data_IF_666875671025
#
_entry.id   IF_666875671025
#
_cell.length_a   1.000
_cell.length_b   1.000
_cell.length_c   1.000
_cell.angle_alpha   90.00
_cell.angle_beta   90.00
_cell.angle_gamma   90.00
#
_symmetry.space_group_name_H-M   'P 1'
#
loop_
_entity.id
_entity.type
_entity.pdbx_description
1 polymer ?
#
# COMPACT_ATOMS: atom_id res chain seq x y z
N UNK A 1 -3.71 -2.39 17.65
CA UNK A 1 -3.83 -2.41 16.33
C UNK A 1 -5.26 -1.57 16.24
N UNK A 2 -5.06 0.02 15.54
CA UNK A 2 -5.67 1.10 15.92
C UNK A 2 -5.95 0.98 14.14
N UNK A 3 -7.38 0.62 13.47
CA UNK A 3 -7.72 0.99 12.03
C UNK A 3 -8.02 2.06 12.03
N UNK A 4 -7.29 3.16 11.58
CA UNK A 4 -7.23 4.66 10.85
C UNK A 4 -7.65 4.24 9.62
N UNK A 5 -9.24 4.87 9.23
CA UNK A 5 -9.38 5.00 7.98
C UNK A 5 -9.32 6.36 7.52
N UNK A 6 -7.93 6.52 6.92
CA UNK A 6 -7.56 7.65 6.35
C UNK A 6 -8.51 8.46 5.15
N UNK A 7 -9.42 9.14 5.21
CA UNK A 7 -9.51 9.59 4.09
C UNK A 7 -9.01 10.79 3.48
N UNK A 8 -7.83 10.64 3.41
CA UNK A 8 -7.00 11.58 2.60
C UNK A 8 -6.72 11.83 1.35
N UNK A 9 -7.89 10.93 0.46
CA UNK A 9 -8.19 11.21 -0.75
C UNK A 9 -9.50 12.19 -1.19
N UNK A 10 -10.22 11.69 -0.28
CA UNK A 10 -11.22 12.86 -0.33
C UNK A 10 -11.41 14.26 -0.15
N UNK A 11 -10.29 14.59 1.08
CA UNK A 11 -9.97 16.03 1.43
C UNK A 11 -8.89 16.37 -0.07
N UNK A 12 -8.08 15.48 -0.80
CA UNK A 12 -7.75 16.16 -1.79
C UNK A 12 -8.23 16.66 -2.84
N UNK A 13 -9.43 15.43 -3.20
CA UNK A 13 -10.11 15.98 -4.38
C UNK A 13 -11.16 17.06 -4.06
N UNK A 14 -11.82 17.73 -2.28
CA UNK A 14 -12.37 18.36 -2.44
C UNK A 14 -11.98 19.86 -2.66
N UNK A 15 -10.66 19.99 -2.28
CA UNK A 15 -9.80 21.20 -2.37
C UNK A 15 -9.26 21.44 -4.21
N UNK A 16 -9.38 20.64 -5.22
CA UNK A 16 -8.84 20.59 -6.08
C UNK A 16 -10.10 21.63 -7.11
N UNK A 17 -9.60 22.55 -7.85
CA UNK A 17 -10.56 23.64 -8.27
C UNK A 17 -10.94 22.87 -9.60
N UNK A 18 -10.51 21.94 -10.31
CA UNK A 18 -10.93 20.90 -11.38
C UNK A 18 -10.72 19.22 -11.32
N UNK A 19 -11.31 19.04 -12.25
CA UNK A 19 -11.25 17.34 -11.84
C UNK A 19 -10.24 16.58 -12.27
N UNK A 20 -9.35 17.45 -12.95
CA UNK A 20 -8.25 17.34 -14.03
C UNK A 20 -6.92 17.40 -12.92
N UNK A 21 -7.49 18.46 -11.44
CA UNK A 21 -6.39 18.54 -10.33
C UNK A 21 -6.80 17.56 -9.66
N UNK A 22 -7.83 17.31 -9.16
CA UNK A 22 -8.14 16.10 -8.36
C UNK A 22 -7.89 14.76 -8.60
N UNK A 23 -7.68 14.38 -9.84
CA UNK A 23 -6.64 13.15 -10.37
C UNK A 23 -5.55 13.61 -10.04
N UNK A 24 -4.80 14.53 -10.08
CA UNK A 24 -3.35 14.64 -10.05
C UNK A 24 -3.39 14.58 -8.61
N UNK A 25 -3.59 15.02 -7.63
CA UNK A 25 -3.94 15.19 -6.78
C UNK A 25 -4.04 13.73 -6.00
N UNK A 26 -4.47 12.74 -6.50
CA UNK A 26 -4.12 11.40 -6.00
C UNK A 26 -3.99 10.29 -6.29
N UNK A 27 -2.51 10.95 -7.54
CA UNK A 27 -1.57 9.81 -7.72
C UNK A 27 -0.59 9.86 -6.79
N UNK A 28 -0.08 8.85 -6.57
CA UNK A 28 0.87 8.15 -5.66
C UNK A 28 1.94 9.45 -5.42
N UNK A 29 2.75 9.45 -6.74
CA UNK A 29 3.80 10.68 -6.72
C UNK A 29 3.83 11.78 -6.68
N UNK A 30 2.45 12.52 -6.73
CA UNK A 30 2.39 13.76 -6.22
C UNK A 30 2.00 14.24 -4.45
N UNK A 31 2.30 12.77 -4.01
CA UNK A 31 1.13 12.90 -2.76
C UNK A 31 2.17 13.41 -1.61
N UNK A 32 2.70 14.34 -0.95
CA UNK A 32 3.57 14.81 -0.11
C UNK A 32 3.03 13.80 1.77
N UNK A 33 2.14 13.58 1.38
CA UNK A 33 1.68 12.72 3.15
C UNK A 33 1.86 11.64 2.66
N UNK A 34 1.37 10.65 1.07
CA UNK A 34 1.26 9.43 1.17
C UNK A 34 3.35 9.04 1.29
N UNK A 35 4.00 9.83 0.94
CA UNK A 35 5.97 9.79 0.89
C UNK A 35 5.52 9.81 2.34
N UNK A 36 5.40 10.51 2.95
CA UNK A 36 5.71 11.08 4.81
C UNK A 36 5.20 10.24 5.47
N UNK A 37 4.33 9.22 5.44
CA UNK A 37 3.34 7.71 5.37
C UNK A 37 4.18 6.60 5.37
N UNK A 38 5.08 6.42 3.84
CA UNK A 38 5.72 5.68 3.56
C UNK A 38 7.34 5.91 4.36
N UNK A 39 7.51 6.95 4.73
CA UNK A 39 8.94 7.01 5.42
C UNK A 39 8.80 6.79 6.53
N UNK A 40 7.45 7.33 7.20
CA UNK A 40 6.98 6.64 8.68
C UNK A 40 7.14 5.21 8.65
N UNK A 41 6.54 4.66 7.68
CA UNK A 41 6.61 3.10 7.79
C UNK A 41 7.98 2.09 7.74
N UNK A 42 8.58 2.99 6.48
CA UNK A 42 10.40 2.43 6.38
C UNK A 42 10.84 2.45 7.74
N UNK A 43 10.89 3.99 8.68
CA UNK A 43 11.43 4.14 9.78
C UNK A 43 11.35 3.20 10.88
N UNK A 44 9.99 2.92 10.87
CA UNK A 44 9.25 2.44 11.96
C UNK A 44 9.15 0.30 11.89
N UNK A 45 9.40 -0.07 10.94
CA UNK A 45 9.52 -1.28 9.97
C UNK A 45 7.68 -1.68 10.59
N UNK A 46 7.00 -1.00 10.05
CA UNK A 46 5.57 -1.45 9.87
C UNK A 46 5.34 -2.01 8.73
N UNK A 47 4.36 -2.74 8.28
CA UNK A 47 4.09 -3.51 7.28
C UNK A 47 2.12 -3.00 6.85
N UNK A 48 1.60 -2.37 5.94
CA UNK A 48 0.52 -1.85 5.34
C UNK A 48 -0.28 -3.02 4.57
N UNK A 49 -1.10 -3.38 5.39
CA UNK A 49 -2.14 -4.59 4.14
C UNK A 49 -3.10 -4.20 4.40
N UNK A 50 -3.62 -3.02 3.15
CA UNK A 50 -4.98 -2.11 3.11
C UNK A 50 -6.06 -3.11 2.58
N UNK A 51 -7.19 -3.35 3.16
CA UNK A 51 -8.88 -4.02 2.87
C UNK A 51 -9.40 -3.07 2.15
N UNK A 52 -9.63 -3.23 0.93
CA UNK A 52 -10.32 -2.81 -0.37
C UNK A 52 -12.21 -3.45 0.10
N UNK A 53 -12.78 -2.56 0.55
CA UNK A 53 -14.38 -2.91 0.58
C UNK A 53 -15.34 -2.79 -0.70
N UNK A 54 -16.35 -3.49 -1.23
CA UNK A 54 -16.69 -3.61 -2.08
C UNK A 54 -17.46 -2.20 -2.59
N UNK A 55 -17.81 -0.77 -1.83
CA UNK A 55 -17.89 0.17 -1.74
C UNK A 55 -17.50 1.23 -2.81
N UNK A 56 -15.88 0.54 -2.65
CA UNK A 56 -14.58 1.17 -3.62
C UNK A 56 -14.58 0.73 -4.83
N UNK A 57 -15.84 -0.18 -5.27
CA UNK A 57 -15.55 -0.78 -7.10
C UNK A 57 -16.64 0.42 -7.69
N UNK A 58 -15.97 0.50 -8.52
CA UNK A 58 -16.65 1.48 -9.58
C UNK A 58 -17.48 1.14 -10.60
N UNK A 59 -17.64 -0.23 -10.41
CA UNK A 59 -18.17 -1.11 -11.33
C UNK A 59 -19.54 -1.19 -11.00
N UNK A 60 -19.83 -0.84 -9.79
CA UNK A 60 -21.01 -0.59 -8.87
C UNK A 60 -21.74 0.69 -8.59
N UNK A 61 -21.11 1.64 -9.09
CA UNK A 61 -21.73 2.86 -9.48
C UNK A 61 -22.87 3.12 -10.29
N UNK A 62 -23.73 3.46 -9.94
CA UNK A 62 -24.91 3.92 -11.09
C UNK A 62 -24.82 4.87 -12.42
N UNK A 63 -23.65 5.71 -12.33
CA UNK A 63 -23.50 6.64 -13.38
C UNK A 63 -21.82 6.65 -13.26
N UNK A 64 -21.20 5.59 -13.87
CA UNK A 64 -19.84 6.28 -13.93
C UNK A 64 -19.39 7.25 -15.15
N UNK A 65 -18.48 8.33 -14.52
CA UNK A 65 -18.05 9.34 -16.04
C UNK A 65 -16.19 8.70 -16.05
N UNK A 66 -15.92 9.15 -17.27
CA UNK A 66 -14.44 8.76 -16.93
C UNK A 66 -13.33 9.64 -15.75
N UNK A 67 -13.90 10.84 -15.18
CA UNK A 67 -13.26 11.42 -14.27
C UNK A 67 -13.63 10.23 -13.13
N UNK A 68 -14.55 9.96 -12.62
CA UNK A 68 -14.56 8.84 -11.39
C UNK A 68 -13.68 7.72 -11.45
N UNK A 69 -13.44 7.46 -13.32
CA UNK A 69 -12.56 5.52 -12.96
C UNK A 69 -11.51 6.05 -12.67
N UNK A 70 -11.17 7.75 -13.03
CA UNK A 70 -9.72 8.03 -13.00
C UNK A 70 -9.24 8.13 -11.31
N UNK A 71 -9.95 8.68 -10.65
CA UNK A 71 -10.08 8.84 -9.15
C UNK A 71 -10.04 7.48 -8.79
N UNK A 72 -10.73 6.81 -8.80
CA UNK A 72 -10.85 5.25 -8.54
C UNK A 72 -9.69 4.46 -9.02
N UNK A 73 -9.13 4.80 -9.84
CA UNK A 73 -8.06 4.03 -10.59
C UNK A 73 -6.38 4.76 -9.73
N UNK A 74 -6.90 5.93 -9.19
CA UNK A 74 -5.56 6.65 -8.97
C UNK A 74 -5.54 6.36 -7.42
N UNK A 75 -6.33 6.35 -6.48
CA UNK A 75 -6.94 5.69 -5.15
C UNK A 75 -6.33 4.29 -5.05
N UNK A 76 -6.66 3.23 -5.82
CA UNK A 76 -5.91 2.01 -5.62
C UNK A 76 -4.71 1.54 -6.29
N UNK A 77 -4.03 2.82 -6.99
CA UNK A 77 -2.69 2.68 -7.06
C UNK A 77 -1.94 3.23 -5.67
N UNK A 78 -2.23 4.21 -5.25
CA UNK A 78 -1.54 4.21 -3.31
C UNK A 78 -1.95 3.30 -2.85
N UNK A 79 -2.98 2.24 -2.52
CA UNK A 79 -2.88 1.19 -1.88
C UNK A 79 -2.28 0.74 -2.03
N UNK A 80 -1.68 0.21 -3.31
CA UNK A 80 -1.09 -0.79 -3.80
C UNK A 80 0.62 -0.64 -3.53
N UNK A 81 0.89 0.77 -3.82
CA UNK A 81 2.11 1.79 -3.51
C UNK A 81 2.10 1.64 -1.98
N UNK A 82 1.41 1.56 -1.08
CA UNK A 82 1.32 1.54 0.34
C UNK A 82 1.75 0.06 0.85
N UNK A 83 1.00 -0.58 -0.05
CA UNK A 83 1.41 -2.09 0.30
C UNK A 83 2.80 -3.04 0.01
N UNK A 84 2.73 -2.52 -1.26
CA UNK A 84 4.35 -3.24 -2.22
C UNK A 84 5.52 -2.11 -1.63
N UNK A 85 5.47 -1.29 -0.94
CA UNK A 85 6.54 -0.37 -0.16
C UNK A 85 7.16 -0.82 0.92
N UNK A 86 5.97 -1.01 1.91
CA UNK A 86 5.91 -1.60 3.06
C UNK A 86 5.77 -3.18 3.27
N UNK A 87 5.69 -4.12 1.94
CA UNK A 87 6.07 -5.57 2.20
C UNK A 87 4.70 -6.48 2.85
N UNK A 88 3.60 -5.36 2.67
CA UNK A 88 2.38 -5.89 2.84
C UNK A 88 1.43 -6.78 1.50
N UNK A 89 0.22 -6.69 1.54
CA UNK A 89 -0.76 -6.99 0.21
C UNK A 89 -1.77 -6.20 0.33
N UNK A 90 -2.32 -5.72 -0.89
CA UNK A 90 -3.80 -5.68 -0.84
C UNK A 90 -5.01 -6.73 -1.08
N UNK A 91 -5.85 -6.66 -0.33
CA UNK A 91 -6.78 -7.72 -0.33
C UNK A 91 -8.38 -7.05 -0.03
N UNK A 92 -8.62 -7.78 -1.17
CA UNK A 92 -10.46 -7.22 -1.99
C UNK A 92 -10.99 -7.84 -0.97
N UNK A 93 -12.26 -7.51 -0.62
CA UNK A 93 -13.64 -8.03 0.24
C UNK A 93 -14.44 -7.32 -1.14
N UNK A 94 -15.22 -8.84 -1.79
CA UNK A 94 -15.73 -9.02 -2.86
C UNK A 94 -17.33 -8.70 -1.76
N UNK A 95 -18.12 -8.92 -1.04
CA UNK A 95 -18.94 -8.99 0.03
C UNK A 95 -19.00 -8.67 1.67
N UNK A 96 -19.47 -8.17 2.08
CA UNK A 96 -19.19 -7.49 3.61
C UNK A 96 -19.30 -8.94 4.42
N UNK A 97 -19.77 -9.79 4.21
CA UNK A 97 -20.15 -11.15 4.75
C UNK A 97 -18.77 -11.66 5.03
N UNK A 98 -17.78 -11.50 3.78
CA UNK A 98 -16.22 -11.65 3.74
C UNK A 98 -15.41 -11.52 4.66
N UNK A 99 -15.70 -10.03 5.15
CA UNK A 99 -14.88 -9.31 5.74
C UNK A 99 -13.73 -10.30 7.15
N UNK A 100 -15.01 -10.87 8.11
CA UNK A 100 -13.93 -11.54 8.88
C UNK A 100 -13.00 -12.76 8.53
N UNK A 101 -13.59 -13.46 7.86
CA UNK A 101 -12.55 -14.35 6.56
C UNK A 101 -11.12 -13.63 6.12
N UNK A 102 -11.79 -12.71 5.82
CA UNK A 102 -10.60 -11.66 4.96
C UNK A 102 -9.50 -11.32 6.08
N UNK A 103 -10.17 -10.79 6.72
CA UNK A 103 -9.38 -10.12 7.97
C UNK A 103 -8.75 -11.35 8.94
N UNK A 104 -9.25 -12.59 9.20
CA UNK A 104 -8.58 -13.84 9.12
C UNK A 104 -7.63 -14.09 8.92
N UNK A 105 -7.18 -14.41 7.37
CA UNK A 105 -6.58 -14.81 6.42
C UNK A 105 -5.22 -13.75 6.49
N UNK A 106 -5.92 -12.39 6.66
CA UNK A 106 -4.74 -11.39 7.16
C UNK A 106 -3.82 -11.23 8.06
N UNK A 107 -4.53 -11.75 9.29
CA UNK A 107 -3.95 -11.90 10.63
C UNK A 107 -3.16 -12.83 10.46
N UNK A 108 -3.47 -14.25 9.43
CA UNK A 108 -2.38 -14.99 9.71
C UNK A 108 -1.35 -14.95 8.95
N UNK A 109 -1.54 -14.33 7.83
CA UNK A 109 0.28 -14.71 6.81
C UNK A 109 0.69 -13.11 8.16
N UNK A 110 0.23 -12.01 8.90
CA UNK A 110 1.14 -11.41 10.03
C UNK A 110 2.02 -12.39 10.57
N UNK A 111 1.05 -13.32 11.53
CA UNK A 111 1.84 -14.29 12.34
C UNK A 111 2.90 -15.46 11.66
N UNK A 112 3.05 -15.32 10.44
CA UNK A 112 3.86 -16.24 9.31
C UNK A 112 5.04 -15.06 9.18
N UNK A 113 5.31 -13.26 9.26
CA UNK A 113 6.48 -13.01 9.34
C UNK A 113 7.90 -13.31 10.14
N UNK A 114 8.73 -13.48 9.17
CA UNK A 114 10.16 -13.34 9.70
C UNK A 114 10.89 -12.14 9.56
N UNK A 115 11.41 -12.51 10.70
CA UNK A 115 12.22 -11.19 10.89
C UNK A 115 14.26 -11.58 10.13
N UNK A 116 14.80 -11.42 8.88
CA UNK A 116 16.17 -11.84 8.50
C UNK A 116 16.81 -10.74 8.87
N UNK A 117 18.45 -10.92 9.97
CA UNK A 117 19.28 -9.66 10.03
C UNK A 117 19.98 -9.91 9.09
N UNK A 118 21.05 -9.46 8.35
CA UNK A 118 22.28 -9.56 7.52
C UNK A 118 22.49 -8.06 7.95
N UNK A 119 24.20 -8.24 7.46
CA UNK A 119 25.22 -7.10 7.60
C UNK A 119 26.01 -6.86 6.03
N UNK A 120 25.14 -5.83 5.44
CA UNK A 120 25.43 -5.76 4.19
C UNK A 120 26.99 -5.26 3.78
N UNK A 121 27.24 -5.79 2.99
CA UNK A 121 29.07 -5.52 2.45
C UNK A 121 29.56 -4.32 2.02
N UNK A 122 28.38 -3.93 1.58
CA UNK A 122 28.69 -1.69 1.46
C UNK A 122 28.21 -0.90 2.42
N UNK A 123 28.48 -1.02 3.65
CA UNK A 123 28.27 -0.35 4.77
C UNK A 123 28.51 1.05 4.71
N UNK A 124 29.86 1.54 3.80
CA UNK A 124 30.39 3.05 4.01
C UNK A 124 29.58 3.84 2.91
N UNK A 125 28.25 3.50 2.23
CA UNK A 125 27.60 4.58 1.08
C UNK A 125 26.19 4.83 2.27
N UNK A 126 25.90 6.09 3.14
CA UNK A 126 25.00 6.26 4.04
C UNK A 126 23.53 7.14 2.53
N UNK A 127 22.61 6.71 2.96
CA UNK A 127 21.58 7.44 2.12
C UNK A 127 21.37 6.94 1.18
N UNK A 128 22.02 5.67 0.03
CA UNK A 128 21.66 5.06 -0.70
C UNK A 128 20.97 3.88 -0.70
N UNK A 129 19.95 3.88 -1.77
CA UNK A 129 18.85 3.04 -1.85
C UNK A 129 19.34 1.19 -1.83
N UNK A 130 19.25 0.52 -1.07
CA UNK A 130 19.74 -0.77 -1.58
C UNK A 130 18.40 -1.57 -1.77
N UNK A 131 18.33 -2.16 -2.87
CA UNK A 131 17.17 -2.97 -3.20
C UNK A 131 17.01 -4.49 -2.33
N UNK A 132 16.07 -4.84 -2.00
CA UNK A 132 16.41 -6.36 -1.35
C UNK A 132 15.81 -7.42 -2.50
N UNK A 133 15.91 -8.67 -2.56
CA UNK A 133 15.58 -10.05 -3.23
C UNK A 133 15.46 -11.22 -2.25
N UNK A 134 14.63 -11.27 -1.84
CA UNK A 134 14.22 -12.84 -1.25
C UNK A 134 13.93 -13.64 -1.71
N UNK A 135 14.85 -15.14 -1.85
CA UNK A 135 14.39 -15.93 -2.96
C UNK A 135 14.31 -17.19 -1.60
N UNK A 136 12.96 -18.21 -1.80
CA UNK A 136 13.69 -19.52 -1.36
C UNK A 136 13.23 -20.38 -2.13
N UNK A 137 14.41 -21.38 -1.62
CA UNK A 137 14.80 -23.10 -2.11
C UNK A 137 13.96 -23.77 -2.91
N UNK A 138 12.42 -22.99 -1.89
CA UNK A 138 11.06 -24.24 -1.93
C UNK A 138 10.00 -23.61 -3.26
N UNK A 139 9.66 -24.28 -4.22
CA UNK A 139 9.16 -24.13 -5.31
C UNK A 139 7.19 -23.59 -5.18
N UNK A 140 7.18 -23.58 -3.72
CA UNK A 140 5.98 -24.06 -3.04
C UNK A 140 5.42 -22.62 -2.02
N UNK A 141 6.61 -21.61 -2.25
CA UNK A 141 6.40 -20.92 -1.32
C UNK A 141 7.05 -19.36 -1.71
N UNK A 142 6.15 -18.26 -1.67
CA UNK A 142 6.57 -16.74 -2.44
C UNK A 142 6.54 -16.39 -0.87
N UNK A 143 8.07 -15.72 -1.01
CA UNK A 143 8.54 -14.68 -0.16
C UNK A 143 8.20 -13.44 -0.57
N UNK A 144 7.60 -12.17 0.40
CA UNK A 144 7.48 -11.23 0.14
C UNK A 144 7.90 -10.35 1.15
N UNK A 145 8.46 -9.34 0.84
CA UNK A 145 9.54 -8.17 1.26
C UNK A 145 9.24 -6.81 0.72
N UNK A 146 9.92 -6.15 1.54
CA UNK A 146 9.59 -4.84 0.94
C UNK A 146 11.13 -4.59 -0.34
N UNK A 147 10.47 -3.68 -0.97
CA UNK A 147 11.26 -3.58 -2.13
C UNK A 147 12.64 -3.22 -1.94
N UNK A 148 13.05 -2.54 -0.76
CA UNK A 148 14.34 -2.22 -0.10
C UNK A 148 14.36 -1.27 0.99
N UNK A 149 15.85 -0.53 0.93
CA UNK A 149 15.53 0.39 2.58
C UNK A 149 17.44 1.66 1.89
N UNK A 150 16.78 2.70 2.71
CA UNK A 150 17.85 3.67 2.83
C UNK A 150 19.08 3.06 4.16
N UNK A 151 19.92 2.89 2.91
CA UNK A 151 21.20 2.78 4.12
C UNK A 151 21.40 3.82 5.11
N UNK A 152 21.66 3.54 6.23
CA UNK A 152 22.09 4.35 7.41
C UNK A 152 23.02 4.73 7.52
#
# INVERSE_FOLDING_TARGET
MTATCVNLDRTAAQQASTDVDAVAAIKPEASKDLSAVLDAADRQGVTISPLVLPSSDVKRLPFVSPQIIAIYTAARARLDALATRTGGQVSEIRQLQDLAKTYMAVAADVRTLYTVSYQSSGARERGRWRAIKVETDRPDLIARTRPGYYAR
#
